data_IF_547217519363
#
_entry.id   IF_547217519363
#
_cell.length_a   1.000
_cell.length_b   1.000
_cell.length_c   1.000
_cell.angle_alpha   90.00
_cell.angle_beta   90.00
_cell.angle_gamma   90.00
#
_symmetry.space_group_name_H-M   'P 1'
#
loop_
_entity.id
_entity.type
_entity.pdbx_description
1 polymer ?
#
# COMPACT_ATOMS: atom_id res chain seq x y z
N UNK A 1 51.77 -36.07 18.87
CA UNK A 1 50.72 -34.85 19.24
C UNK A 1 50.81 -34.38 18.42
N UNK A 2 51.70 -34.42 16.90
CA UNK A 2 51.11 -33.52 16.24
C UNK A 2 50.29 -33.18 15.32
N UNK A 3 49.79 -34.91 15.36
CA UNK A 3 48.65 -35.28 14.24
C UNK A 3 47.26 -34.99 14.84
N UNK A 4 47.43 -35.24 16.27
CA UNK A 4 46.00 -35.12 16.79
C UNK A 4 45.16 -33.72 16.81
N UNK A 5 46.51 -32.65 17.01
CA UNK A 5 46.21 -30.89 16.77
C UNK A 5 45.69 -31.05 15.05
N UNK A 6 46.58 -31.73 14.11
CA UNK A 6 45.61 -31.52 12.45
C UNK A 6 44.22 -32.22 12.22
N UNK A 7 43.72 -33.25 13.17
CA UNK A 7 42.55 -33.57 13.21
C UNK A 7 41.77 -32.29 13.63
N UNK A 8 42.02 -31.78 15.27
CA UNK A 8 41.13 -30.98 15.78
C UNK A 8 41.21 -29.45 15.32
N UNK A 9 41.93 -29.33 13.97
CA UNK A 9 42.12 -27.96 13.35
C UNK A 9 40.95 -28.49 12.07
N UNK A 10 41.01 -29.44 11.58
CA UNK A 10 39.95 -29.48 10.63
C UNK A 10 39.36 -30.14 10.99
N UNK A 11 38.06 -30.49 11.91
CA UNK A 11 37.07 -30.23 12.44
C UNK A 11 36.75 -28.87 12.84
N UNK A 12 37.25 -28.44 13.30
CA UNK A 12 37.24 -26.97 13.60
C UNK A 12 36.86 -25.82 12.29
N UNK A 13 37.29 -26.59 11.41
CA UNK A 13 36.88 -25.79 9.61
C UNK A 13 35.49 -26.45 9.18
N UNK A 14 35.40 -27.21 9.48
CA UNK A 14 33.78 -28.02 8.90
C UNK A 14 32.54 -27.37 9.73
N UNK A 15 32.57 -26.57 10.58
CA UNK A 15 31.99 -25.76 11.41
C UNK A 15 31.66 -24.59 10.99
N UNK A 16 32.32 -23.88 10.38
CA UNK A 16 32.05 -22.58 9.80
C UNK A 16 31.29 -22.40 8.35
N UNK A 17 30.56 -23.22 7.96
CA UNK A 17 29.88 -23.71 7.04
C UNK A 17 28.57 -23.75 6.72
N UNK A 18 27.69 -23.36 8.14
CA UNK A 18 26.34 -23.38 8.67
C UNK A 18 25.99 -22.19 8.85
N UNK A 19 25.63 -21.41 7.83
CA UNK A 19 24.63 -20.20 8.36
C UNK A 19 23.17 -20.91 8.35
N UNK A 20 23.20 -21.42 9.15
CA UNK A 20 21.63 -22.06 8.82
C UNK A 20 20.81 -21.24 9.92
N UNK A 21 19.91 -20.14 8.52
CA UNK A 21 18.85 -19.55 9.21
C UNK A 21 17.81 -20.54 9.78
N UNK A 22 17.92 -20.86 11.21
CA UNK A 22 17.11 -21.54 11.91
C UNK A 22 15.97 -20.23 12.32
N UNK A 23 15.11 -20.40 11.75
CA UNK A 23 13.65 -19.23 12.48
C UNK A 23 13.27 -20.47 13.20
N UNK A 24 13.02 -19.76 14.83
CA UNK A 24 12.78 -19.97 15.56
C UNK A 24 10.72 -20.73 15.19
N UNK A 25 10.45 -21.21 14.93
CA UNK A 25 8.61 -21.83 14.28
C UNK A 25 8.24 -21.52 16.02
N UNK A 26 7.75 -20.04 16.53
CA UNK A 26 6.94 -20.44 17.47
C UNK A 26 5.76 -20.08 17.24
N UNK A 27 5.11 -21.79 18.13
CA UNK A 27 3.74 -21.54 17.50
C UNK A 27 2.80 -20.62 18.53
N UNK A 28 2.75 -19.67 18.17
CA UNK A 28 1.94 -18.21 18.81
C UNK A 28 1.30 -17.86 17.63
N UNK A 29 -0.19 -17.64 17.83
CA UNK A 29 -0.96 -17.34 16.25
C UNK A 29 -0.15 -16.11 15.27
N UNK A 30 0.55 -16.52 14.68
CA UNK A 30 0.79 -15.52 13.39
C UNK A 30 -0.27 -14.93 13.20
N UNK A 31 -0.13 -13.51 13.39
CA UNK A 31 -0.83 -12.47 13.01
C UNK A 31 -0.01 -12.32 11.86
N UNK A 32 -0.54 -12.64 10.84
CA UNK A 32 0.20 -12.34 9.79
C UNK A 32 0.92 -10.41 9.20
N UNK A 33 2.19 -10.86 9.28
CA UNK A 33 2.50 -9.45 9.42
C UNK A 33 2.77 -8.64 7.64
N UNK A 34 1.87 -7.73 7.25
CA UNK A 34 2.03 -6.92 6.35
C UNK A 34 2.95 -6.55 6.37
N UNK A 35 3.98 -7.07 4.69
CA UNK A 35 5.56 -6.79 4.39
C UNK A 35 5.53 -5.88 3.45
N UNK A 36 5.83 -4.81 3.33
CA UNK A 36 5.50 -4.06 1.76
C UNK A 36 7.02 -3.98 0.70
N UNK A 37 6.47 -4.61 0.16
CA UNK A 37 7.39 -5.38 -1.15
C UNK A 37 7.41 -4.14 -2.04
N UNK A 38 9.17 -3.61 -2.01
CA UNK A 38 9.23 -2.64 -2.40
C UNK A 38 9.64 -3.00 -4.16
N UNK A 39 8.77 -3.17 -4.86
CA UNK A 39 8.47 -3.05 -6.83
C UNK A 39 8.95 -1.93 -7.28
N UNK A 40 9.08 -0.49 -6.42
CA UNK A 40 9.05 1.04 -7.08
C UNK A 40 10.78 1.15 -6.94
N UNK A 41 11.78 0.52 -6.56
CA UNK A 41 13.00 0.29 -6.15
C UNK A 41 14.09 -0.44 -7.71
N UNK A 42 12.83 -1.42 -8.22
CA UNK A 42 13.60 -2.24 -9.30
C UNK A 42 12.52 -1.52 -10.62
N UNK A 43 11.53 -1.09 -10.43
CA UNK A 43 11.18 -0.36 -11.13
C UNK A 43 12.04 1.15 -11.32
N UNK A 44 11.71 1.97 -10.75
CA UNK A 44 13.08 3.36 -10.43
C UNK A 44 14.47 2.72 -11.09
N UNK A 45 14.94 1.35 -11.01
CA UNK A 45 16.22 1.22 -11.16
C UNK A 45 16.33 0.69 -12.83
N UNK A 46 14.91 -0.02 -13.58
CA UNK A 46 14.74 0.11 -15.15
C UNK A 46 14.38 1.26 -15.26
N UNK A 47 13.65 2.15 -14.98
CA UNK A 47 13.12 3.74 -15.66
C UNK A 47 14.41 4.25 -15.69
N UNK A 48 15.57 4.38 -14.84
CA UNK A 48 16.98 5.44 -14.94
C UNK A 48 17.98 5.29 -15.81
N UNK A 49 17.85 3.73 -15.83
CA UNK A 49 18.95 3.24 -16.42
C UNK A 49 18.96 2.25 -18.12
N UNK A 50 17.49 2.00 -17.83
CA UNK A 50 17.10 0.80 -19.31
C UNK A 50 17.74 -0.59 -18.57
N UNK A 51 18.27 -1.17 -17.38
CA UNK A 51 18.97 -2.01 -16.64
C UNK A 51 17.89 -3.53 -17.33
N UNK A 52 18.08 -4.34 -18.06
CA UNK A 52 17.74 -5.36 -19.08
C UNK A 52 17.68 -6.47 -17.63
N UNK A 53 18.20 -6.59 -17.21
CA UNK A 53 17.99 -7.73 -15.32
C UNK A 53 16.91 -6.97 -14.58
N UNK A 54 16.83 -5.53 -14.41
CA UNK A 54 15.79 -4.84 -13.71
C UNK A 54 14.81 -5.30 -14.49
N UNK A 55 14.34 -5.23 -15.53
CA UNK A 55 13.13 -5.67 -16.43
C UNK A 55 12.69 -6.56 -16.61
N UNK A 56 13.76 -8.01 -16.45
CA UNK A 56 13.32 -9.23 -15.93
C UNK A 56 13.17 -9.68 -14.66
N UNK A 57 13.45 -8.74 -13.80
CA UNK A 57 13.00 -9.00 -12.38
C UNK A 57 11.58 -8.16 -11.98
N UNK A 58 11.05 -7.07 -12.67
CA UNK A 58 9.84 -6.52 -12.79
C UNK A 58 8.70 -8.16 -13.13
N UNK A 59 9.18 -8.34 -14.64
CA UNK A 59 8.12 -9.11 -15.16
C UNK A 59 8.14 -10.76 -14.41
N UNK A 60 9.24 -11.05 -13.73
CA UNK A 60 9.33 -12.52 -13.36
C UNK A 60 8.94 -12.64 -11.44
N UNK A 61 8.95 -11.76 -10.80
CA UNK A 61 9.05 -11.47 -9.79
C UNK A 61 7.71 -10.51 -9.25
N UNK A 62 7.32 -9.39 -10.55
CA UNK A 62 6.22 -8.69 -9.79
C UNK A 62 5.60 -8.75 -10.82
N UNK A 63 5.16 -9.68 -11.66
CA UNK A 63 4.83 -10.10 -13.03
C UNK A 63 2.84 -9.52 -13.18
N UNK A 64 2.03 -9.75 -11.98
CA UNK A 64 0.81 -8.89 -11.77
C UNK A 64 1.37 -7.56 -11.26
N UNK A 65 1.67 -6.86 -10.56
CA UNK A 65 2.27 -5.12 -10.22
C UNK A 65 2.62 -4.67 -11.76
N UNK A 66 3.85 -5.57 -12.59
CA UNK A 66 4.29 -4.94 -14.22
C UNK A 66 3.24 -4.90 -14.85
N UNK A 67 2.17 -5.65 -14.99
CA UNK A 67 1.34 -6.02 -15.99
C UNK A 67 0.11 -4.56 -15.11
N UNK A 68 -0.17 -4.65 -13.98
CA UNK A 68 -1.24 -3.61 -13.78
C UNK A 68 -0.55 -1.89 -13.95
N UNK A 69 0.15 -2.15 -13.93
CA UNK A 69 1.17 -0.38 -14.09
C UNK A 69 1.12 -0.32 -15.18
N UNK A 70 1.50 -1.13 -16.22
CA UNK A 70 1.57 -0.82 -17.64
C UNK A 70 0.17 -0.62 -18.23
N UNK A 71 -0.94 -1.89 -18.25
CA UNK A 71 -1.84 -1.74 -18.58
C UNK A 71 -3.05 -0.99 -18.08
N UNK A 72 -3.27 -0.69 -16.51
CA UNK A 72 -4.27 -0.14 -16.05
C UNK A 72 -4.18 1.37 -15.50
N UNK A 73 -2.91 1.50 -15.16
CA UNK A 73 -2.51 2.49 -14.69
C UNK A 73 -1.96 3.95 -15.56
N UNK A 74 -0.82 3.54 -16.43
CA UNK A 74 -0.06 4.33 -17.26
C UNK A 74 -0.62 4.23 -18.78
N UNK A 75 -1.30 2.87 -18.88
CA UNK A 75 -2.31 2.46 -20.18
C UNK A 75 -1.28 2.64 -21.04
N UNK A 76 -0.36 2.50 -21.22
CA UNK A 76 0.58 2.53 -22.77
C UNK A 76 0.93 1.22 -23.45
N UNK A 77 -0.27 0.15 -23.19
CA UNK A 77 -0.50 -0.82 -24.35
C UNK A 77 -0.13 -2.13 -23.22
N UNK A 78 -0.24 -3.26 -24.02
CA UNK A 78 0.08 -4.44 -23.30
C UNK A 78 1.01 -5.36 -22.88
N UNK A 79 1.06 -5.40 -21.64
CA UNK A 79 2.62 -6.18 -21.24
C UNK A 79 3.01 -7.00 -22.53
N UNK A 80 2.91 -7.57 -23.10
CA UNK A 80 3.23 -8.53 -24.14
C UNK A 80 3.32 -7.84 -25.66
N UNK A 81 3.15 -6.95 -25.83
CA UNK A 81 3.57 -5.98 -26.82
C UNK A 81 5.12 -6.11 -27.22
N UNK A 82 5.48 -5.98 -28.49
CA UNK A 82 6.93 -6.19 -28.90
C UNK A 82 7.32 -5.06 -28.66
N UNK A 83 7.05 -4.22 -28.31
CA UNK A 83 7.67 -2.39 -28.52
C UNK A 83 7.09 -1.82 -26.80
N UNK A 84 6.62 -2.83 -25.97
CA UNK A 84 6.33 -1.74 -24.77
C UNK A 84 7.20 -1.23 -23.43
N UNK A 85 8.30 -2.34 -23.52
CA UNK A 85 9.35 -1.76 -22.70
C UNK A 85 9.85 -0.48 -23.27
N UNK A 86 9.75 -0.46 -24.57
CA UNK A 86 10.31 0.67 -25.13
C UNK A 86 9.57 2.12 -25.42
N UNK A 87 8.05 1.88 -25.07
CA UNK A 87 7.17 2.54 -24.70
C UNK A 87 7.46 3.08 -23.20
N UNK A 88 7.62 2.26 -22.46
CA UNK A 88 7.65 2.65 -20.85
C UNK A 88 8.94 3.50 -20.82
N UNK A 89 10.26 2.84 -21.09
CA UNK A 89 11.17 3.60 -20.80
C UNK A 89 10.92 5.27 -21.66
N UNK A 90 10.29 5.27 -22.44
CA UNK A 90 10.56 6.50 -23.51
C UNK A 90 9.00 6.95 -22.39
N UNK A 91 8.04 7.14 -22.07
CA UNK A 91 7.32 7.82 -20.98
C UNK A 91 7.80 8.35 -19.87
N UNK A 92 9.01 8.01 -19.31
CA UNK A 92 9.71 8.01 -18.33
C UNK A 92 10.90 9.25 -18.26
N UNK A 93 11.03 9.47 -19.99
CA UNK A 93 12.20 10.03 -20.43
C UNK A 93 11.78 11.54 -19.67
N UNK A 94 10.54 12.30 -19.68
CA UNK A 94 10.52 13.68 -19.23
C UNK A 94 11.28 13.79 -18.22
N UNK A 95 11.79 15.58 -18.08
CA UNK A 95 12.52 15.63 -16.81
C UNK A 95 12.17 15.37 -15.52
N UNK A 96 10.39 15.95 -15.63
CA UNK A 96 9.55 16.00 -14.63
C UNK A 96 9.50 14.92 -13.85
N UNK A 97 9.15 13.51 -14.68
CA UNK A 97 9.25 12.50 -14.45
C UNK A 97 10.69 12.13 -13.74
N UNK A 98 11.85 11.97 -14.33
CA UNK A 98 12.95 11.63 -14.12
C UNK A 98 13.05 12.30 -12.34
N UNK A 99 13.03 14.01 -12.38
CA UNK A 99 12.59 14.36 -10.95
C UNK A 99 11.61 13.82 -9.68
N UNK A 100 11.23 13.33 -10.70
CA UNK A 100 9.69 12.45 -9.64
C UNK A 100 10.33 11.44 -9.33
N UNK A 101 11.28 10.26 -9.93
CA UNK A 101 11.59 9.19 -9.89
C UNK A 101 12.75 9.25 -8.63
N UNK A 102 13.49 10.55 -8.61
CA UNK A 102 14.56 10.84 -7.66
C UNK A 102 14.33 11.32 -6.62
N UNK A 103 13.06 12.26 -6.67
CA UNK A 103 12.54 12.42 -5.16
C UNK A 103 11.93 11.56 -4.82
N UNK A 104 11.28 10.59 -5.05
CA UNK A 104 10.57 8.94 -4.48
C UNK A 104 11.90 8.34 -3.74
N UNK A 105 12.57 7.66 -4.59
CA UNK A 105 14.21 7.30 -4.09
C UNK A 105 14.54 7.96 -3.08
N UNK A 106 14.77 9.50 -2.74
CA UNK A 106 15.44 10.38 -1.93
C UNK A 106 14.13 10.05 -0.38
N UNK A 107 12.86 10.44 -0.50
CA UNK A 107 12.22 10.32 0.34
C UNK A 107 11.47 9.03 1.26
N UNK A 108 11.90 8.02 0.03
CA UNK A 108 11.52 6.58 0.94
C UNK A 108 12.33 5.18 0.69
N UNK A 109 13.89 5.63 0.94
CA UNK A 109 14.61 4.96 1.71
C UNK A 109 14.28 4.14 2.85
N UNK A 110 13.58 4.36 3.64
CA UNK A 110 12.81 3.24 4.54
C UNK A 110 11.58 3.25 4.61
N UNK A 111 10.88 2.49 4.94
CA UNK A 111 9.02 2.37 4.83
C UNK A 111 8.71 1.74 6.22
N UNK A 112 9.61 1.42 7.47
CA UNK A 112 9.40 0.95 8.71
C UNK A 112 7.77 1.65 9.42
N UNK A 113 8.32 2.69 9.36
CA UNK A 113 6.81 3.73 9.70
C UNK A 113 6.05 2.99 9.19
N UNK A 114 5.65 3.49 7.88
CA UNK A 114 4.44 3.17 7.39
C UNK A 114 3.94 1.23 7.22
N UNK A 115 5.32 0.21 7.24
CA UNK A 115 4.96 -0.80 7.40
C UNK A 115 4.47 -1.09 9.01
N UNK A 116 4.63 -0.87 10.16
CA UNK A 116 4.60 -0.92 11.26
C UNK A 116 3.50 -0.46 11.30
N UNK A 117 2.69 0.78 10.75
CA UNK A 117 1.12 0.99 11.16
C UNK A 117 -0.21 0.36 10.57
N UNK A 118 0.62 -0.38 9.30
CA UNK A 118 -0.35 -0.78 8.32
C UNK A 118 -0.63 -2.40 9.15
N UNK A 119 0.58 -2.80 9.81
CA UNK A 119 0.58 -3.75 10.46
C UNK A 119 -0.48 -3.77 11.78
N UNK A 120 -0.28 -3.24 12.59
CA UNK A 120 -1.08 -1.95 13.80
C UNK A 120 -2.56 -2.29 13.46
N UNK A 121 -2.35 -1.56 11.97
CA UNK A 121 -4.59 -1.38 11.42
C UNK A 121 -4.49 -2.70 10.70
N UNK A 122 -4.31 -3.42 10.71
CA UNK A 122 -4.73 -5.08 9.56
C UNK A 122 -4.68 -6.00 11.13
N UNK A 123 -3.81 -5.90 11.65
CA UNK A 123 -4.20 -6.69 12.91
C UNK A 123 -5.46 -6.16 13.97
N UNK A 124 -5.85 -4.63 13.92
CA UNK A 124 -6.98 -3.95 14.65
C UNK A 124 -8.19 -4.56 13.46
N UNK A 125 -7.93 -4.75 12.58
CA UNK A 125 -8.84 -4.97 11.32
C UNK A 125 -9.16 -6.21 11.73
N UNK A 126 -8.21 -7.39 11.66
CA UNK A 126 -8.44 -8.67 12.01
C UNK A 126 -9.11 -9.18 13.33
N UNK A 127 -8.85 -8.68 14.39
CA UNK A 127 -9.48 -8.88 15.54
C UNK A 127 -11.54 -8.21 15.56
N UNK A 128 -11.90 -7.05 14.62
CA UNK A 128 -13.20 -6.87 14.36
C UNK A 128 -13.84 -7.91 13.17
N UNK A 129 -12.92 -7.84 12.35
CA UNK A 129 -13.55 -8.81 10.79
C UNK A 129 -12.72 -9.80 10.80
N UNK A 130 -12.69 -11.19 11.42
CA UNK A 130 -11.65 -12.12 11.60
C UNK A 130 -11.90 -12.82 10.53
N UNK A 131 -13.06 -12.94 9.44
CA UNK A 131 -13.09 -13.59 8.02
C UNK A 131 -12.42 -12.12 6.81
N UNK A 132 -11.62 -11.88 7.23
CA UNK A 132 -10.79 -10.57 5.86
C UNK A 132 -9.47 -11.00 5.78
N UNK A 133 -9.34 -11.05 4.63
CA UNK A 133 -8.66 -11.31 3.71
C UNK A 133 -7.02 -10.05 4.46
N UNK A 134 -5.73 -10.23 4.20
CA UNK A 134 -4.88 -9.37 4.63
C UNK A 134 -4.54 -9.28 2.80
N UNK A 135 -4.33 -7.86 2.35
CA UNK A 135 -3.80 -8.23 1.08
C UNK A 135 -2.36 -8.12 1.10
N UNK A 136 -1.67 -8.28 -0.12
CA UNK A 136 -0.22 -8.11 -0.18
C UNK A 136 0.20 -6.69 -0.60
N UNK A 137 0.90 -5.71 0.24
CA UNK A 137 1.02 -4.58 0.00
C UNK A 137 2.09 -4.57 -0.74
N UNK A 138 2.15 -3.63 -1.90
CA UNK A 138 3.90 -3.19 -2.42
C UNK A 138 3.71 -1.79 -2.77
N UNK A 139 4.71 -0.85 -3.14
CA UNK A 139 5.00 0.44 -3.73
C UNK A 139 5.37 0.32 -5.00
N UNK A 140 4.76 1.38 -6.12
CA UNK A 140 5.36 1.66 -7.01
C UNK A 140 5.22 2.91 -7.38
N UNK A 141 5.60 3.56 -8.62
CA UNK A 141 5.43 5.12 -9.05
C UNK A 141 4.42 4.94 -10.40
N UNK A 142 3.30 5.50 -9.89
CA UNK A 142 2.38 5.91 -11.12
C UNK A 142 2.35 6.87 -11.91
N UNK A 143 3.52 7.48 -12.07
CA UNK A 143 3.16 9.27 -12.79
C UNK A 143 2.20 10.13 -12.50
N UNK A 144 1.90 10.18 -11.44
CA UNK A 144 0.76 11.12 -10.47
C UNK A 144 -0.43 10.55 -11.30
N UNK A 145 -0.88 9.61 -11.34
CA UNK A 145 -2.51 9.08 -11.77
C UNK A 145 -3.35 8.64 -10.37
N UNK A 146 -2.60 7.81 -10.29
CA UNK A 146 -3.79 6.80 -8.75
C UNK A 146 -2.84 6.75 -7.39
N UNK A 147 -3.37 7.16 -6.52
CA UNK A 147 -2.94 6.73 -5.22
C UNK A 147 -2.52 5.64 -4.81
N UNK A 148 -3.82 4.49 -4.65
CA UNK A 148 -3.48 3.29 -4.20
C UNK A 148 -4.40 2.18 -5.34
N UNK A 149 -3.85 1.60 -5.59
CA UNK A 149 -4.42 0.88 -6.37
C UNK A 149 -4.43 -0.29 -5.73
N UNK A 150 -5.89 -1.15 -5.86
CA UNK A 150 -6.70 -1.87 -5.44
C UNK A 150 -7.27 -3.62 -6.49
N UNK A 151 -6.62 -4.64 -6.33
CA UNK A 151 -6.85 -5.65 -7.04
C UNK A 151 -5.91 -6.69 -6.75
N UNK A 152 -6.81 -8.15 -7.29
CA UNK A 152 -5.77 -9.22 -7.51
C UNK A 152 -5.65 -9.88 -5.71
N UNK A 153 -5.97 -9.51 -4.78
CA UNK A 153 -5.81 -9.33 -3.27
C UNK A 153 -4.41 -8.75 -2.96
N UNK A 154 -3.73 -7.40 -3.86
CA UNK A 154 -2.89 -6.63 -3.72
C UNK A 154 -3.20 -5.52 -3.50
N UNK A 155 -2.40 -4.68 -2.42
CA UNK A 155 -2.89 -3.26 -2.56
C UNK A 155 -1.53 -2.77 -2.63
N UNK A 156 -1.18 -1.93 -3.80
CA UNK A 156 -0.38 -0.65 -4.23
C UNK A 156 -0.30 0.43 -4.06
N UNK A 157 0.71 0.95 -3.61
CA UNK A 157 0.81 2.24 -3.01
C UNK A 157 1.79 2.97 -4.20
N UNK A 158 1.14 4.15 -4.54
CA UNK A 158 2.39 5.05 -5.78
C UNK A 158 2.62 6.28 -5.15
N UNK A 159 4.05 5.92 -5.08
CA UNK A 159 4.83 6.79 -3.82
C UNK A 159 4.84 8.50 -3.98
N UNK A 160 5.06 8.22 -5.34
CA UNK A 160 4.79 9.51 -6.27
C UNK A 160 3.36 10.54 -5.70
N UNK A 161 2.51 10.59 -5.06
CA UNK A 161 1.38 10.40 -4.30
C UNK A 161 1.69 11.18 -3.37
N UNK A 162 2.48 11.10 -2.58
CA UNK A 162 2.75 11.73 -1.26
C UNK A 162 4.25 11.69 -0.96
N UNK A 163 5.22 12.97 -2.21
CA UNK A 163 6.18 14.01 -1.54
C UNK A 163 6.01 15.13 -1.12
N UNK A 164 4.80 15.01 -0.22
CA UNK A 164 4.62 16.49 0.53
C UNK A 164 3.67 17.55 -0.14
N UNK A 165 3.38 18.05 0.26
CA UNK A 165 1.89 18.98 0.09
C UNK A 165 2.39 20.21 -0.88
N UNK A 166 3.79 20.36 -0.43
CA UNK A 166 4.64 21.76 -1.02
C UNK A 166 6.06 21.15 -2.26
N UNK A 167 5.39 19.80 -2.57
CA UNK A 167 6.77 19.46 -3.91
C UNK A 167 6.09 20.07 -5.22
N UNK A 168 6.98 20.98 -5.39
CA UNK A 168 6.91 21.67 -6.82
C UNK A 168 5.69 21.27 -7.51
N UNK A 169 5.93 20.46 -8.16
CA UNK A 169 5.10 19.21 -9.18
C UNK A 169 3.61 19.50 -8.75
N UNK A 170 3.63 19.29 -7.38
CA UNK A 170 1.90 19.26 -6.83
C UNK A 170 0.96 20.89 -6.75
N UNK A 171 2.04 21.50 -6.42
CA UNK A 171 1.60 22.97 -6.04
C UNK A 171 1.64 23.97 -7.70
N UNK A 172 2.18 23.63 -8.86
CA UNK A 172 1.10 24.09 -9.98
C UNK A 172 -0.24 22.90 -10.52
N UNK A 173 -0.12 22.13 -10.18
CA UNK A 173 -0.74 21.29 -10.70
C UNK A 173 -2.20 20.74 -10.11
N UNK A 174 -2.16 20.91 -8.79
CA UNK A 174 -3.14 20.33 -7.85
C UNK A 174 -3.47 21.47 -6.95
N UNK A 175 -5.03 21.61 -6.05
CA UNK A 175 -5.80 22.82 -5.54
C UNK A 175 -4.79 22.22 -4.33
N UNK A 176 -4.91 23.58 -3.03
CA UNK A 176 -4.07 23.13 -1.92
C UNK A 176 -4.84 22.66 -0.59
N UNK A 177 -6.47 22.10 -1.63
CA UNK A 177 -7.16 21.07 -0.53
C UNK A 177 -6.85 19.35 -0.93
N UNK A 178 -6.18 19.39 -2.20
CA UNK A 178 -5.95 17.76 -2.59
C UNK A 178 -4.26 17.74 -1.98
N UNK A 179 -3.68 18.80 -2.28
CA UNK A 179 -1.85 18.52 -1.65
C UNK A 179 -2.07 18.48 0.23
N UNK A 180 -3.13 19.04 0.69
CA UNK A 180 -3.07 18.33 2.07
C UNK A 180 -2.91 17.17 2.68
N UNK A 181 -4.01 16.05 1.45
CA UNK A 181 -3.75 14.55 1.16
C UNK A 181 -2.98 13.88 0.84
N UNK A 182 -1.94 14.86 -0.06
CA UNK A 182 -0.52 14.09 -0.63
C UNK A 182 0.28 14.05 0.22
N UNK A 183 0.69 13.63 1.19
CA UNK A 183 1.60 13.73 2.32
C UNK A 183 1.72 12.09 2.82
N UNK A 184 3.07 11.75 3.08
CA UNK A 184 3.74 10.56 3.74
C UNK A 184 2.25 9.96 4.76
N UNK A 185 1.90 10.84 5.56
CA UNK A 185 0.88 10.39 7.14
C UNK A 185 -0.11 10.00 5.93
N UNK A 186 -1.23 10.27 4.78
CA UNK A 186 -2.16 10.07 4.25
C UNK A 186 -1.78 8.52 3.69
N UNK A 187 -0.97 7.54 3.54
CA UNK A 187 -0.12 6.86 3.01
C UNK A 187 -1.57 5.34 3.43
N UNK A 188 -1.27 5.46 5.15
CA UNK A 188 -2.02 4.24 5.73
C UNK A 188 -3.59 4.52 5.42
N UNK A 189 -3.46 5.93 5.64
CA UNK A 189 -4.78 6.12 5.62
C UNK A 189 -6.13 5.66 4.63
N UNK A 190 -5.50 5.95 3.36
CA UNK A 190 -5.46 5.68 2.13
C UNK A 190 -5.51 4.26 1.68
N UNK A 191 -4.60 3.56 2.11
CA UNK A 191 -4.53 2.21 2.09
C UNK A 191 -6.32 1.96 2.35
N UNK A 192 -6.25 1.93 4.08
CA UNK A 192 -7.03 1.14 4.88
C UNK A 192 -8.60 1.86 4.17
N UNK A 193 -8.54 3.07 3.44
CA UNK A 193 -10.25 3.68 2.66
C UNK A 193 -10.57 2.72 1.16
N UNK A 194 -9.40 2.99 1.03
CA UNK A 194 -9.58 2.42 -0.81
C UNK A 194 -9.18 0.59 -0.41
N UNK A 195 -8.84 0.09 0.71
CA UNK A 195 -9.11 -1.40 0.64
C UNK A 195 -10.26 -1.81 1.21
N UNK A 196 -10.78 -1.12 2.18
CA UNK A 196 -12.32 -1.25 2.62
C UNK A 196 -13.33 -1.31 1.80
N UNK A 197 -13.71 0.49 0.88
CA UNK A 197 -13.97 0.45 -0.47
C UNK A 197 -14.04 -0.62 -1.32
N UNK A 198 -13.13 -1.12 -1.50
CA UNK A 198 -12.82 -2.84 -2.00
C UNK A 198 -14.22 -3.82 -1.80
N UNK A 199 -13.60 -3.81 -0.70
CA UNK A 199 -14.80 -4.80 -0.26
C UNK A 199 -16.52 -4.75 0.27
N UNK A 200 -16.60 -3.12 0.38
CA UNK A 200 -17.95 -3.17 1.00
C UNK A 200 -18.11 -1.98 -0.39
N UNK A 201 -18.27 -2.06 -1.23
CA UNK A 201 -18.70 -1.16 -2.53
C UNK A 201 -20.12 -0.91 -2.81
N UNK A 202 -20.23 0.64 -2.26
CA UNK A 202 -21.44 0.78 -2.72
C UNK A 202 -22.17 0.58 -4.14
N UNK A 203 -23.41 0.51 -4.33
CA UNK A 203 -23.57 0.73 -5.66
C UNK A 203 -23.76 1.63 -6.40
N UNK A 204 -23.06 2.10 -7.54
CA UNK A 204 -23.05 3.62 -7.98
C UNK A 204 -24.39 3.83 -8.95
N UNK A 205 -24.85 2.82 -9.47
CA UNK A 205 -25.92 3.44 -10.08
C UNK A 205 -27.55 3.99 -9.28
N UNK A 206 -27.24 3.62 -8.37
CA UNK A 206 -28.28 3.31 -7.03
C UNK A 206 -28.42 4.72 -6.11
N UNK A 207 -27.47 5.26 -5.69
CA UNK A 207 -26.81 5.67 -4.61
C UNK A 207 -26.96 7.49 -5.27
N UNK A 208 -27.83 7.69 -4.30
CA UNK A 208 -27.76 9.51 -4.05
C UNK A 208 -26.63 10.08 -3.58
N UNK A 209 -26.43 10.82 -3.76
CA UNK A 209 -25.05 11.88 -3.46
C UNK A 209 -24.71 11.55 -1.84
N UNK A 210 -26.08 12.17 -1.11
CA UNK A 210 -26.15 11.96 0.23
C UNK A 210 -25.73 10.13 0.83
N UNK A 211 -25.82 9.35 0.20
CA UNK A 211 -25.67 7.89 0.36
C UNK A 211 -24.07 7.38 0.53
N UNK A 212 -23.49 8.21 -0.82
CA UNK A 212 -22.26 8.15 -1.37
C UNK A 212 -21.38 8.82 0.39
N UNK A 213 -21.72 10.02 0.60
CA UNK A 213 -21.34 10.84 1.78
C UNK A 213 -21.01 10.05 3.33
N UNK A 214 -21.89 9.22 2.97
CA UNK A 214 -22.32 8.94 4.28
C UNK A 214 -21.63 7.59 4.24
N UNK A 215 -21.41 7.01 3.33
CA UNK A 215 -20.46 5.55 3.00
C UNK A 215 -19.59 5.70 3.11
N UNK A 216 -19.49 7.30 2.88
CA UNK A 216 -17.55 7.27 2.81
C UNK A 216 -17.14 7.86 4.44
N UNK A 217 -18.12 8.57 4.77
CA UNK A 217 -18.19 9.05 6.00
C UNK A 217 -18.03 7.78 7.35
N UNK A 218 -18.95 6.69 7.08
CA UNK A 218 -18.53 5.39 7.63
C UNK A 218 -16.96 4.62 7.56
N UNK A 219 -16.53 4.68 6.60
CA UNK A 219 -15.09 4.06 5.83
C UNK A 219 -13.78 5.14 7.05
N UNK A 220 -14.22 6.30 6.51
CA UNK A 220 -13.14 7.37 7.04
C UNK A 220 -13.78 7.09 8.72
N UNK A 221 -14.13 7.03 9.38
CA UNK A 221 -14.79 6.57 10.69
C UNK A 221 -14.21 5.59 11.17
N UNK A 222 -14.22 4.06 10.58
CA UNK A 222 -13.24 2.68 10.49
C UNK A 222 -11.56 3.45 10.53
N UNK A 223 -11.22 3.81 9.83
CA UNK A 223 -9.84 4.16 9.68
C UNK A 223 -9.49 5.13 10.87
N UNK A 224 -10.19 5.99 11.27
CA UNK A 224 -9.41 6.65 12.04
C UNK A 224 -9.85 5.68 13.44
N UNK A 225 -10.85 5.03 13.61
CA UNK A 225 -10.93 3.98 14.85
C UNK A 225 -9.64 2.96 14.51
N UNK A 226 -9.23 2.42 13.52
CA UNK A 226 -8.50 1.18 13.29
C UNK A 226 -7.14 1.91 13.74
N UNK A 227 -6.24 3.23 13.41
CA UNK A 227 -5.39 4.17 14.06
C UNK A 227 -5.46 4.59 14.69
N UNK A 228 -6.77 4.69 15.60
CA UNK A 228 -6.74 5.41 17.32
C UNK A 228 -5.89 7.16 16.95
N UNK A 229 -6.55 7.90 16.00
CA UNK A 229 -6.46 9.34 15.70
C UNK A 229 -7.58 9.49 14.66
N UNK A 230 -7.66 10.78 15.17
CA UNK A 230 -8.15 11.31 13.73
C UNK A 230 -7.36 11.78 13.06
N UNK A 231 -7.88 11.39 11.44
CA UNK A 231 -7.34 11.61 10.35
C UNK A 231 -8.16 12.22 10.03
N UNK A 232 -9.62 11.95 9.76
CA UNK A 232 -10.69 12.41 8.54
C UNK A 232 -11.48 13.23 9.57
N UNK A 233 -11.65 14.52 10.10
CA UNK A 233 -12.56 15.17 10.39
C UNK A 233 -13.73 15.92 9.51
N UNK A 234 -15.14 15.32 9.56
CA UNK A 234 -16.38 16.19 9.17
C UNK A 234 -17.36 15.72 9.70
N UNK A 235 -18.66 16.14 9.63
CA UNK A 235 -20.23 16.33 9.94
C UNK A 235 -20.39 14.82 9.96
N UNK A 236 -20.27 13.85 8.99
CA UNK A 236 -20.79 12.48 8.75
C UNK A 236 -19.55 11.54 9.89
N UNK A 237 -18.38 11.89 10.12
CA UNK A 237 -17.64 10.60 10.71
C UNK A 237 -18.08 11.14 12.24
N UNK A 238 -18.57 12.48 12.64
CA UNK A 238 -19.09 12.87 13.69
C UNK A 238 -20.25 12.24 14.28
N UNK A 239 -21.29 12.13 13.50
CA UNK A 239 -22.49 11.72 13.14
C UNK A 239 -22.09 9.92 13.63
N UNK A 240 -21.43 9.36 12.79
CA UNK A 240 -21.24 7.75 13.22
C UNK A 240 -20.42 7.48 14.15
N UNK A 241 -19.92 8.02 14.96
CA UNK A 241 -18.81 8.51 16.21
C UNK A 241 -20.09 8.36 17.37
N UNK A 242 -20.79 9.40 16.99
CA UNK A 242 -21.95 9.51 18.03
C UNK A 242 -22.84 8.10 18.06
N UNK A 243 -22.90 7.23 16.73
CA UNK A 243 -24.17 6.31 16.76
C UNK A 243 -22.89 5.05 17.27
N UNK A 244 -21.39 5.07 17.21
CA UNK A 244 -20.86 3.26 17.39
C UNK A 244 -20.75 3.95 19.21
N UNK A 245 -20.38 5.03 19.79
CA UNK A 245 -20.79 5.63 21.35
C UNK A 245 -22.15 5.01 22.00
N UNK A 246 -23.24 4.46 21.18
CA UNK A 246 -24.66 4.48 21.86
C UNK A 246 -24.66 3.29 22.36
N UNK A 247 -26.00 3.01 23.07
CA UNK A 247 -25.85 1.55 24.02
C UNK A 247 -26.32 0.58 22.46
N UNK A 248 -26.86 0.93 21.50
CA UNK A 248 -27.07 0.08 20.54
C UNK A 248 -26.41 0.03 19.31
N UNK A 249 -25.21 0.01 19.71
CA UNK A 249 -23.84 0.15 18.11
C UNK A 249 -24.05 -0.61 17.83
N UNK A 250 -23.90 -0.56 16.08
CA UNK A 250 -23.57 -2.06 15.47
C UNK A 250 -22.61 -2.92 15.07
N UNK A 251 -22.00 -3.55 14.59
CA UNK A 251 -20.86 -4.11 14.67
C UNK A 251 -20.35 -3.40 13.61
N UNK A 252 -18.57 -3.66 13.47
CA UNK A 252 -18.27 -3.17 12.20
C UNK A 252 -18.84 -3.61 10.76
N UNK A 253 -19.02 -4.86 10.58
CA UNK A 253 -19.20 -5.55 9.28
C UNK A 253 -21.09 -4.41 9.07
N UNK A 254 -21.74 -4.88 9.86
CA UNK A 254 -23.01 -3.96 9.75
C UNK A 254 -22.76 -2.06 9.12
N UNK A 255 -21.97 -1.67 9.87
CA UNK A 255 -21.67 -0.45 9.91
C UNK A 255 -21.73 -0.20 8.29
N UNK A 256 -19.79 -1.01 8.29
CA UNK A 256 -19.42 -1.19 6.72
C UNK A 256 -20.94 -1.12 5.18
N UNK A 257 -21.57 -2.23 6.02
CA UNK A 257 -22.50 -2.65 4.64
C UNK A 257 -23.65 -1.73 4.49
N UNK A 258 -23.48 -0.59 5.68
CA UNK A 258 -25.06 0.25 5.53
C UNK A 258 -26.60 -0.71 5.81
N UNK A 259 -26.48 -1.76 6.16
CA UNK A 259 -27.78 -2.51 6.52
C UNK A 259 -28.31 -1.82 7.73
N UNK A 260 -29.35 -0.86 7.54
CA UNK A 260 -30.59 -0.42 8.36
C UNK A 260 -30.61 0.74 9.03
N UNK A 261 -29.33 1.73 8.89
CA UNK A 261 -29.38 3.09 10.29
C UNK A 261 -29.87 4.30 9.24
N UNK A 262 -31.20 4.56 9.15
CA UNK A 262 -30.67 6.18 8.77
C UNK A 262 -29.83 6.87 9.79
N UNK A 263 -28.90 7.53 9.14
CA UNK A 263 -28.20 8.84 9.85
C UNK A 263 -29.23 9.78 10.24
N UNK A 264 -29.86 9.35 11.39
CA UNK A 264 -30.74 10.71 11.61
C UNK A 264 -29.79 12.05 11.69
N UNK A 265 -29.64 13.18 10.98
CA UNK A 265 -29.88 14.34 11.39
C UNK A 265 -29.84 15.02 12.93
#
# INVERSE_FOLDING_TARGET
MIRIYSILVFCLLLCIGCQWQLRPQDASAEHASVSIQRYDRIESLYLTTGDYSAMQQMNVNFPMQTRMLIEDVLKLGKVNDADINTKFLYFFQDSTLQAMLSAVQQQYGEMDDVSDALNSAFTHLQEQLPDIEIPLVYTQIGSFDQSIIVGYNTLGISLDKYLGADYPFYVDHYSDEQRRMMVREMIVPDCLSFYLLSLYPLPARQSSQYERDVHMGRIQWVVNHLLGRSVFDNDIVAAVDRLMNGADAPSLDRLLRGAGDAVAD
#
